data_IF_144673352380
#
_entry.id   IF_144673352380
#
_cell.length_a   1.000
_cell.length_b   1.000
_cell.length_c   1.000
_cell.angle_alpha   90.00
_cell.angle_beta   90.00
_cell.angle_gamma   90.00
#
_symmetry.space_group_name_H-M   'P 1'
#
loop_
_entity.id
_entity.type
_entity.pdbx_description
1 polymer ?
#
# COMPACT_ATOMS: atom_id res chain seq x y z
N UNK A 1 10.49 -22.85 -11.93
CA UNK A 1 11.42 -21.89 -11.68
C UNK A 1 10.65 -21.49 -10.07
N UNK A 2 11.62 -21.74 -9.83
CA UNK A 2 11.06 -20.71 -8.50
C UNK A 2 11.77 -19.14 -8.59
N UNK A 3 10.32 -18.55 -8.45
CA UNK A 3 10.04 -17.09 -8.60
C UNK A 3 11.22 -16.06 -7.08
N UNK A 4 12.09 -15.56 -7.59
CA UNK A 4 12.30 -14.96 -6.46
C UNK A 4 11.73 -14.44 -5.73
N UNK A 5 10.69 -14.01 -5.69
CA UNK A 5 9.43 -13.06 -5.41
C UNK A 5 8.35 -13.84 -3.91
N UNK A 6 8.59 -15.58 -4.20
CA UNK A 6 8.25 -16.63 -3.43
C UNK A 6 8.61 -16.46 -2.30
N UNK A 7 10.34 -16.02 -1.99
CA UNK A 7 10.91 -15.61 -0.95
C UNK A 7 10.33 -14.78 -0.17
N UNK A 8 9.81 -14.12 -0.37
CA UNK A 8 8.99 -12.89 0.40
C UNK A 8 7.76 -13.13 0.99
N UNK A 9 7.21 -14.10 0.95
CA UNK A 9 5.51 -14.68 1.61
C UNK A 9 6.22 -15.56 2.44
N UNK A 10 5.91 -15.42 3.84
CA UNK A 10 5.25 -16.76 4.63
C UNK A 10 4.35 -17.72 4.21
N UNK A 11 4.79 -18.70 4.79
CA UNK A 11 3.84 -20.13 4.35
C UNK A 11 2.59 -20.06 4.95
N UNK A 12 1.39 -19.83 4.58
CA UNK A 12 0.08 -19.34 5.15
C UNK A 12 -0.22 -18.05 5.33
N UNK A 13 0.63 -17.30 5.39
CA UNK A 13 0.16 -15.47 4.97
C UNK A 13 -1.12 -14.96 3.74
N UNK A 14 -0.59 -15.67 2.70
CA UNK A 14 -1.62 -15.73 1.50
C UNK A 14 -2.72 -16.69 1.79
N UNK A 15 -2.98 -17.50 2.23
CA UNK A 15 -3.89 -18.64 2.79
C UNK A 15 -5.04 -17.84 3.64
N UNK A 16 -4.07 -17.16 4.71
CA UNK A 16 -4.54 -16.67 5.70
C UNK A 16 -5.28 -14.73 5.32
N UNK A 17 -4.82 -14.46 4.36
CA UNK A 17 -5.75 -12.76 3.53
C UNK A 17 -6.39 -13.60 2.44
N UNK A 18 -6.30 -14.51 2.15
CA UNK A 18 -7.24 -15.11 1.29
C UNK A 18 -8.74 -15.47 1.83
N UNK A 19 -8.50 -16.21 3.22
CA UNK A 19 -9.46 -16.61 3.63
C UNK A 19 -10.11 -15.31 4.78
N UNK A 20 -9.38 -13.97 5.24
CA UNK A 20 -10.01 -13.12 5.70
C UNK A 20 -10.49 -12.35 4.68
N UNK A 21 -10.09 -12.43 3.44
CA UNK A 21 -11.05 -11.57 2.42
C UNK A 21 -12.21 -12.06 2.36
N UNK A 22 -12.38 -13.80 1.89
CA UNK A 22 -13.33 -14.22 1.89
C UNK A 22 -14.65 -14.21 2.79
N UNK A 23 -14.32 -14.48 4.05
CA UNK A 23 -14.88 -14.52 5.21
C UNK A 23 -15.52 -13.53 5.77
N UNK A 24 -15.57 -12.61 5.13
CA UNK A 24 -16.31 -11.04 5.29
C UNK A 24 -16.59 -10.09 3.91
N UNK A 25 -17.12 -10.69 3.27
CA UNK A 25 -17.90 -10.06 1.69
C UNK A 25 -18.75 -9.79 2.01
N UNK A 26 -19.05 -8.59 2.75
CA UNK A 26 -20.45 -8.03 2.70
C UNK A 26 -20.31 -6.74 2.10
N UNK A 27 -20.27 -6.23 0.67
CA UNK A 27 -20.25 -4.66 0.23
C UNK A 27 -20.94 -3.52 0.63
N UNK A 28 -20.21 -2.94 0.83
CA UNK A 28 -21.17 -1.78 1.55
C UNK A 28 -22.50 -1.24 0.20
N UNK A 29 -23.62 -0.83 1.38
CA UNK A 29 -24.73 -0.88 0.37
C UNK A 29 -25.55 0.33 1.00
N UNK A 30 -24.85 1.38 1.87
CA UNK A 30 -25.16 2.27 2.70
C UNK A 30 -25.38 3.16 1.54
N UNK A 31 -25.96 4.33 1.56
CA UNK A 31 -25.97 5.58 0.65
C UNK A 31 -24.78 7.06 1.66
N UNK A 32 -24.53 6.45 2.85
CA UNK A 32 -23.23 7.28 3.75
C UNK A 32 -22.38 6.38 2.87
N UNK A 33 -21.82 5.29 2.91
CA UNK A 33 -20.87 4.83 1.89
C UNK A 33 -20.57 5.31 1.01
N UNK A 34 -22.01 5.54 0.56
CA UNK A 34 -21.74 5.72 -1.26
C UNK A 34 -21.51 6.89 -1.70
N UNK A 35 -21.28 8.05 -1.06
CA UNK A 35 -21.37 9.42 -0.54
C UNK A 35 -19.20 9.39 -0.69
N UNK A 36 -18.65 8.30 0.56
CA UNK A 36 -18.02 8.35 0.85
C UNK A 36 -17.04 7.87 0.08
N UNK A 37 -17.17 6.72 -0.89
CA UNK A 37 -17.03 5.60 -1.94
C UNK A 37 -16.80 6.42 -3.10
N UNK A 38 -17.97 7.34 -3.17
CA UNK A 38 -17.83 8.29 -4.60
C UNK A 38 -16.35 9.27 -4.29
N UNK A 39 -16.69 10.18 -3.20
CA UNK A 39 -15.50 10.85 -3.10
C UNK A 39 -14.39 10.22 -3.09
N UNK A 40 -14.05 9.37 -2.29
CA UNK A 40 -12.59 8.21 -2.74
C UNK A 40 -12.35 7.87 -4.00
N UNK A 41 -13.58 7.71 -5.22
CA UNK A 41 -13.34 6.96 -6.20
C UNK A 41 -12.51 8.43 -7.14
N UNK A 42 -13.50 9.60 -7.15
CA UNK A 42 -12.70 10.65 -7.71
C UNK A 42 -11.65 11.29 -7.14
N UNK A 43 -10.96 11.38 -5.76
CA UNK A 43 -9.96 11.74 -5.48
C UNK A 43 -8.83 10.30 -6.09
N UNK A 44 -9.23 9.35 -6.20
CA UNK A 44 -7.91 8.09 -6.40
C UNK A 44 -7.69 8.03 -7.46
N UNK A 45 -8.37 8.59 -8.88
CA UNK A 45 -8.34 8.55 -9.71
C UNK A 45 -7.91 10.25 -10.01
N UNK A 46 -7.77 10.91 -9.74
CA UNK A 46 -7.35 12.29 -10.15
C UNK A 46 -5.79 12.11 -9.83
N UNK A 47 -5.79 12.61 -11.59
CA UNK A 47 -4.45 12.24 -11.81
C UNK A 47 -3.33 13.64 -11.75
N UNK A 48 -4.11 14.82 -12.12
CA UNK A 48 -4.24 16.20 -11.63
C UNK A 48 -3.84 16.52 -10.10
N UNK A 49 -4.23 16.00 -9.04
CA UNK A 49 -4.03 16.76 -7.86
C UNK A 49 -2.30 16.32 -7.60
N UNK A 50 -2.24 17.88 -6.72
CA UNK A 50 -0.76 17.30 -7.17
C UNK A 50 -0.17 17.23 -5.64
N UNK A 51 -1.37 17.06 -4.87
CA UNK A 51 -1.28 16.85 -3.55
C UNK A 51 -2.23 15.81 -3.23
N UNK A 52 -1.91 15.77 -1.63
CA UNK A 52 -3.39 14.40 -1.06
C UNK A 52 -3.01 13.23 -1.64
N UNK A 53 -1.96 12.44 -1.62
CA UNK A 53 -1.87 10.86 -1.86
C UNK A 53 -2.03 10.29 -0.85
N UNK A 54 -2.43 10.43 0.23
CA UNK A 54 -2.59 9.04 1.00
C UNK A 54 -4.38 9.51 1.61
N UNK A 55 -5.69 9.00 1.95
CA UNK A 55 -6.67 9.30 2.04
C UNK A 55 -6.97 7.81 3.19
N UNK A 56 -6.61 8.86 4.17
CA UNK A 56 -7.20 8.62 5.35
C UNK A 56 -8.50 8.38 6.14
N UNK A 57 -9.06 7.20 5.86
CA UNK A 57 -10.15 6.77 6.59
C UNK A 57 -10.42 6.29 8.02
N UNK A 58 -10.84 7.65 8.84
CA UNK A 58 -10.93 7.18 10.34
C UNK A 58 -12.41 6.54 11.13
N UNK A 59 -12.12 6.31 11.66
CA UNK A 59 -13.86 6.03 12.79
C UNK A 59 -13.47 4.72 13.59
N UNK A 60 -14.42 4.43 14.70
CA UNK A 60 -14.48 3.84 15.78
C UNK A 60 -14.58 2.25 14.87
N UNK A 61 -14.37 0.89 16.61
CA UNK A 61 -14.55 -0.06 15.76
C UNK A 61 -16.15 -0.26 15.56
N UNK A 62 -16.29 -1.10 14.67
CA UNK A 62 -17.80 -1.31 13.96
C UNK A 62 -18.35 -0.59 12.87
N UNK A 63 -17.52 1.03 12.66
CA UNK A 63 -18.34 1.63 11.81
C UNK A 63 -17.76 1.55 10.31
N UNK A 64 -17.39 0.03 10.07
CA UNK A 64 -17.72 -0.19 8.18
C UNK A 64 -16.39 -0.40 7.75
N UNK A 65 -15.06 0.28 8.54
CA UNK A 65 -14.12 0.87 7.58
C UNK A 65 -13.69 -0.52 6.88
N UNK A 66 -13.01 -1.76 7.37
CA UNK A 66 -13.02 -2.86 6.75
C UNK A 66 -13.33 -3.00 5.36
N UNK A 67 -15.01 -2.98 5.47
CA UNK A 67 -15.98 -3.24 4.76
C UNK A 67 -15.41 -2.22 3.32
N UNK A 68 -15.24 -0.77 3.54
CA UNK A 68 -15.26 0.14 2.87
C UNK A 68 -13.59 -0.25 2.10
N UNK A 69 -12.75 -0.79 2.99
CA UNK A 69 -11.65 -0.94 2.03
C UNK A 69 -10.99 -2.01 1.37
N UNK A 70 -12.43 -3.18 1.81
CA UNK A 70 -12.31 -4.35 0.32
C UNK A 70 -13.52 -3.89 -0.71
N UNK A 71 -14.45 -3.11 -0.29
CA UNK A 71 -15.43 -2.46 -1.59
C UNK A 71 -14.31 -1.91 -2.76
N UNK A 72 -13.45 -0.87 -2.17
CA UNK A 72 -12.00 -0.23 -2.72
C UNK A 72 -11.40 -1.16 -3.34
N UNK A 73 -11.15 -2.32 -2.67
CA UNK A 73 -10.21 -3.21 -3.46
C UNK A 73 -10.48 -4.07 -4.52
N UNK A 74 -12.09 -4.45 -4.39
CA UNK A 74 -12.72 -4.67 -5.57
C UNK A 74 -12.61 -3.81 -6.63
N UNK A 75 -13.14 -2.80 -6.28
CA UNK A 75 -13.33 -1.82 -7.56
C UNK A 75 -11.68 -1.39 -7.76
N UNK A 76 -11.17 -1.33 -7.20
CA UNK A 76 -9.59 -0.69 -7.77
C UNK A 76 -9.16 -2.31 -8.64
N UNK A 77 -9.65 -3.39 -8.62
CA UNK A 77 -9.19 -4.43 -9.41
C UNK A 77 -9.86 -4.29 -10.50
N UNK A 78 -11.17 -3.99 -10.81
CA UNK A 78 -11.51 -3.79 -11.90
C UNK A 78 -11.63 -3.05 -13.15
N UNK A 79 -10.83 -1.96 -11.83
CA UNK A 79 -10.08 -0.37 -12.94
C UNK A 79 -9.15 -0.97 -13.29
N UNK A 80 -8.26 -1.99 -12.89
CA UNK A 80 -6.71 -2.63 -13.01
C UNK A 80 -6.08 -1.70 -12.33
N UNK A 81 -6.23 -0.74 -11.18
CA UNK A 81 -5.23 0.26 -10.86
C UNK A 81 -4.81 -0.69 -9.29
N UNK A 82 -5.23 -1.34 -8.92
CA UNK A 82 -4.93 -2.17 -7.27
C UNK A 82 -3.49 -2.52 -7.51
N UNK A 83 -2.63 -1.94 -6.84
CA UNK A 83 -1.25 -2.34 -6.90
C UNK A 83 -0.64 -2.89 -5.43
N UNK A 84 -1.68 -3.06 -4.45
CA UNK A 84 -1.50 -4.22 -3.34
C UNK A 84 -2.61 -3.78 -2.14
N UNK A 85 -2.53 -4.68 -1.60
CA UNK A 85 -3.44 -4.53 -0.41
C UNK A 85 -2.68 -5.46 1.13
N UNK A 86 -3.15 -4.85 2.25
CA UNK A 86 -2.76 -5.45 3.47
C UNK A 86 -4.05 -4.83 4.29
N UNK A 87 -4.90 -6.17 5.12
CA UNK A 87 -5.66 -6.05 6.19
C UNK A 87 -4.81 -6.75 7.57
N UNK A 88 -4.39 -5.39 8.30
CA UNK A 88 -4.42 -6.14 9.53
C UNK A 88 -5.71 -6.58 10.60
N UNK A 89 -5.51 -7.51 10.71
CA UNK A 89 -6.58 -8.46 11.90
C UNK A 89 -5.83 -8.71 12.98
N UNK A 90 -6.16 -8.68 14.44
CA UNK A 90 -5.87 -9.06 15.92
C UNK A 90 -6.10 -10.60 15.41
N UNK A 91 -7.29 -11.17 14.84
CA UNK A 91 -7.92 -12.24 15.35
C UNK A 91 -7.40 -13.23 13.97
N UNK A 92 -7.05 -12.73 13.34
CA UNK A 92 -5.76 -13.96 12.32
C UNK A 92 -4.57 -13.66 12.54
N UNK A 93 -4.18 -14.61 13.63
CA UNK A 93 -2.83 -14.65 14.10
C UNK A 93 -1.11 -14.05 13.21
N UNK A 94 -1.56 -14.13 12.00
CA UNK A 94 -0.72 -14.18 10.45
C UNK A 94 -0.72 -12.51 10.45
N UNK A 95 -2.21 -12.05 10.29
CA UNK A 95 -2.72 -10.50 9.74
C UNK A 95 -2.22 -9.30 10.16
N UNK A 96 -1.90 -9.48 11.81
CA UNK A 96 -2.17 -8.82 12.76
C UNK A 96 -0.27 -8.55 12.89
N UNK A 97 0.33 -8.99 12.19
CA UNK A 97 2.00 -9.15 12.25
C UNK A 97 2.82 -7.63 11.57
N UNK A 98 3.53 -7.07 11.87
CA UNK A 98 4.12 -5.78 11.38
C UNK A 98 5.39 -6.19 10.58
N UNK A 99 5.67 -7.80 10.60
CA UNK A 99 6.70 -8.58 10.34
C UNK A 99 6.41 -9.16 8.92
N UNK A 100 4.89 -8.97 8.38
CA UNK A 100 4.20 -9.81 7.42
C UNK A 100 4.16 -8.66 6.62
N UNK A 101 3.24 -7.55 6.74
CA UNK A 101 3.27 -6.08 5.96
C UNK A 101 4.10 -5.40 5.06
N UNK A 102 5.23 -5.47 5.37
CA UNK A 102 5.95 -5.08 4.55
C UNK A 102 6.43 -6.08 3.21
N UNK A 103 6.92 -7.36 3.44
CA UNK A 103 7.31 -8.10 2.44
C UNK A 103 5.75 -8.58 1.85
N UNK A 104 4.50 -8.75 2.28
CA UNK A 104 2.93 -8.92 1.17
C UNK A 104 2.72 -7.71 0.51
N UNK A 105 3.24 -6.66 0.83
CA UNK A 105 3.27 -4.83 -0.27
C UNK A 105 4.49 -5.24 -1.09
N UNK A 106 5.40 -5.67 -0.92
CA UNK A 106 6.80 -5.57 -2.17
C UNK A 106 6.22 -6.63 -2.95
N UNK A 107 5.74 -8.09 -2.49
CA UNK A 107 5.63 -8.98 -3.34
C UNK A 107 4.17 -8.44 -4.10
N UNK A 108 3.21 -8.04 -3.76
CA UNK A 108 1.87 -7.16 -4.40
C UNK A 108 2.48 -5.92 -5.65
N UNK A 109 3.13 -5.12 -4.84
CA UNK A 109 3.50 -4.31 -6.13
C UNK A 109 4.56 -4.72 -7.09
N UNK A 110 5.00 -5.71 -6.25
CA UNK A 110 6.01 -6.44 -7.79
C UNK A 110 5.12 -6.91 -8.87
N UNK A 111 3.77 -8.19 -8.40
CA UNK A 111 3.03 -8.86 -9.31
C UNK A 111 2.38 -7.07 -10.22
N UNK A 112 1.94 -6.04 -9.47
CA UNK A 112 1.28 -5.23 -10.19
C UNK A 112 1.81 -5.06 -11.48
N UNK A 113 3.73 -4.42 -11.32
CA UNK A 113 4.20 -3.95 -12.35
C UNK A 113 5.41 -4.74 -13.07
N UNK A 114 5.83 -4.95 -13.78
CA UNK A 114 6.79 -6.19 -14.13
C UNK A 114 8.29 -5.49 -14.42
N UNK A 115 8.68 -4.06 -13.90
CA UNK A 115 9.92 -3.62 -13.51
C UNK A 115 9.74 -3.54 -12.36
N UNK A 116 9.03 -3.68 -11.49
CA UNK A 116 9.22 -3.62 -9.87
C UNK A 116 9.18 -4.56 -9.33
N UNK A 117 8.53 -5.62 -10.16
CA UNK A 117 9.47 -7.58 -9.80
C UNK A 117 10.71 -7.50 -10.05
N UNK A 118 11.21 -7.24 -11.29
CA UNK A 118 12.66 -6.94 -11.39
C UNK A 118 13.30 -6.32 -10.56
N UNK A 119 12.95 -5.38 -10.33
CA UNK A 119 13.99 -4.50 -9.28
C UNK A 119 13.92 -5.55 -7.37
N UNK A 120 12.56 -5.85 -7.71
CA UNK A 120 12.45 -6.54 -5.72
C UNK A 120 13.69 -7.84 -6.29
N UNK A 121 13.13 -8.12 -7.49
CA UNK A 121 13.63 -10.10 -7.83
C UNK A 121 15.55 -9.75 -7.16
N UNK A 122 16.27 -8.51 -7.77
CA UNK A 122 17.41 -8.40 -7.70
C UNK A 122 17.76 -8.07 -6.52
N UNK A 123 16.89 -7.50 -5.62
CA UNK A 123 17.39 -6.87 -4.19
C UNK A 123 17.56 -8.36 -3.35
N UNK A 124 16.25 -9.12 -3.74
CA UNK A 124 16.31 -10.83 -3.37
C UNK A 124 17.62 -11.88 -3.76
N UNK A 125 18.14 -11.24 -4.79
CA UNK A 125 19.03 -11.80 -5.34
C UNK A 125 20.10 -11.39 -4.48
N UNK A 126 20.63 -10.34 -4.02
CA UNK A 126 21.94 -9.78 -3.82
C UNK A 126 21.68 -10.06 -1.83
N UNK A 127 20.87 -10.13 -1.30
CA UNK A 127 20.25 -10.08 0.16
C UNK A 127 19.32 -11.51 0.27
N UNK A 128 19.76 -12.40 1.66
CA UNK A 128 18.73 -13.31 1.95
C UNK A 128 17.54 -12.25 2.35
N UNK A 129 16.48 -12.89 2.85
CA UNK A 129 15.04 -12.77 3.69
C UNK A 129 15.24 -12.08 4.50
N UNK A 130 16.17 -12.39 5.62
CA UNK A 130 16.45 -11.99 6.71
C UNK A 130 17.82 -10.85 6.85
N UNK A 131 18.17 -10.58 5.69
CA UNK A 131 19.65 -9.26 5.52
C UNK A 131 19.18 -8.13 6.06
N UNK A 132 17.64 -7.98 6.04
CA UNK A 132 16.62 -6.70 6.35
C UNK A 132 15.61 -6.86 8.38
N UNK A 133 15.89 -8.18 8.32
CA UNK A 133 15.59 -8.53 10.12
C UNK A 133 15.95 -7.48 10.88
N UNK A 134 15.21 -7.19 11.68
CA UNK A 134 15.45 -6.01 12.87
C UNK A 134 15.53 -4.42 12.07
N UNK A 135 14.91 -4.06 11.46
CA UNK A 135 14.88 -3.03 11.09
C UNK A 135 13.85 -2.36 10.02
N UNK A 136 13.05 -2.04 10.83
CA UNK A 136 11.37 -1.62 9.93
C UNK A 136 11.29 -1.06 8.48
N UNK A 137 11.92 0.61 9.02
CA UNK A 137 11.96 1.10 7.90
C UNK A 137 13.09 0.60 6.78
N UNK A 138 14.03 -0.09 7.49
CA UNK A 138 14.94 -0.16 6.01
C UNK A 138 14.53 -1.45 5.14
N UNK A 139 13.47 -1.84 5.65
CA UNK A 139 13.21 -3.12 5.17
C UNK A 139 12.19 -2.70 4.36
N UNK A 140 11.60 -1.41 5.04
CA UNK A 140 10.23 -1.10 3.56
C UNK A 140 11.04 0.18 2.32
N UNK A 141 11.66 0.20 2.68
CA UNK A 141 13.01 1.45 2.03
C UNK A 141 13.91 0.49 0.91
N UNK A 142 14.16 -0.61 1.09
CA UNK A 142 14.87 -1.69 0.34
C UNK A 142 13.67 -2.47 -0.53
N UNK A 143 12.51 -2.54 -0.12
CA UNK A 143 11.99 -3.89 -1.15
C UNK A 143 10.88 -3.15 -1.71
N UNK A 144 9.82 -1.74 -1.05
CA UNK A 144 9.23 -0.86 -1.69
C UNK A 144 9.98 0.22 -2.81
N UNK A 145 10.00 1.25 -1.26
CA UNK A 145 10.54 2.40 -1.63
C UNK A 145 11.22 2.69 -3.40
N UNK A 146 12.81 2.10 -2.81
CA UNK A 146 13.58 1.74 -3.70
C UNK A 146 13.07 1.21 -4.88
N UNK A 147 12.70 0.23 -5.12
CA UNK A 147 12.06 -0.87 -6.40
C UNK A 147 11.27 -0.03 -7.08
N UNK A 148 10.43 0.77 -6.13
CA UNK A 148 9.48 1.98 -7.31
C UNK A 148 9.81 3.01 -7.26
N UNK A 149 10.82 3.42 -6.91
CA UNK A 149 11.59 4.70 -7.27
C UNK A 149 11.88 5.03 -8.79
N UNK A 150 12.54 3.84 -9.30
CA UNK A 150 13.18 3.78 -10.84
C UNK A 150 14.08 4.94 -10.83
N UNK A 151 15.51 4.78 -11.07
CA UNK A 151 16.52 5.28 -11.28
C UNK A 151 15.79 5.42 -13.38
N UNK A 152 15.96 6.40 -13.97
CA UNK A 152 15.68 6.53 -15.36
C UNK A 152 16.88 6.45 -15.65
N UNK A 153 17.09 5.42 -16.72
CA UNK A 153 18.81 4.76 -17.45
C UNK A 153 19.03 6.13 -17.41
N UNK A 154 20.13 6.59 -16.58
CA UNK A 154 21.10 8.16 -16.85
C UNK A 154 21.42 8.09 -18.77
N UNK A 155 21.03 8.74 -19.09
CA UNK A 155 21.49 8.99 -20.73
C UNK A 155 23.25 8.94 -20.83
N UNK A 156 23.82 9.10 -19.78
CA UNK A 156 25.01 8.99 -18.85
C UNK A 156 26.03 7.93 -18.01
N UNK A 157 25.38 7.03 -18.54
CA UNK A 157 25.61 5.67 -18.10
C UNK A 157 26.18 4.77 -19.21
N UNK A 158 25.13 4.65 -20.25
CA UNK A 158 25.70 4.74 -21.83
C UNK A 158 27.39 5.07 -22.23
N UNK A 159 28.51 4.64 -21.90
CA UNK A 159 29.91 4.80 -22.23
C UNK A 159 29.80 3.89 -23.48
N UNK A 160 28.84 4.04 -24.35
CA UNK A 160 28.94 3.15 -25.55
C UNK A 160 28.30 4.15 -26.26
N UNK A 161 29.39 4.96 -27.25
CA UNK A 161 29.13 6.01 -28.36
C UNK A 161 28.01 5.32 -29.18
N UNK A 162 27.57 4.77 -29.57
CA UNK A 162 26.52 4.18 -30.48
C UNK A 162 25.43 3.83 -30.27
N UNK A 163 25.46 3.51 -29.17
CA UNK A 163 23.83 2.69 -29.00
C UNK A 163 22.40 3.75 -28.75
N UNK A 164 21.14 3.46 -30.06
CA UNK A 164 20.25 4.28 -30.37
C UNK A 164 19.65 4.67 -29.11
N UNK A 165 19.24 5.54 -28.68
CA UNK A 165 18.76 6.44 -27.75
C UNK A 165 17.54 5.46 -27.36
N UNK A 166 17.25 4.88 -26.16
CA UNK A 166 16.17 3.84 -25.81
C UNK A 166 15.18 4.64 -25.88
N UNK A 167 14.23 4.02 -26.32
CA UNK A 167 12.18 4.50 -26.19
C UNK A 167 12.28 5.27 -25.03
N UNK A 168 11.32 5.95 -25.13
CA UNK A 168 10.78 7.05 -24.04
C UNK A 168 10.11 5.85 -23.24
N UNK A 169 9.99 5.47 -21.86
CA UNK A 169 9.68 4.66 -20.99
C UNK A 169 8.07 5.38 -20.89
N UNK A 170 6.67 4.35 -20.82
CA UNK A 170 5.73 4.41 -20.88
C UNK A 170 5.13 5.38 -19.32
N UNK A 171 4.02 5.91 -19.58
CA UNK A 171 3.68 6.48 -18.83
C UNK A 171 3.17 5.45 -17.38
N UNK A 172 3.74 5.74 -15.93
CA UNK A 172 3.77 4.99 -14.89
C UNK A 172 2.01 4.70 -14.99
N UNK A 173 1.35 3.45 -14.52
CA UNK A 173 0.02 3.32 -14.84
C UNK A 173 -0.02 3.47 -13.01
N UNK A 174 -1.48 4.51 -13.01
CA UNK A 174 -2.39 4.57 -11.51
C UNK A 174 -2.38 3.69 -10.20
N UNK A 175 -1.48 3.18 -9.29
CA UNK A 175 -1.65 2.29 -8.13
C UNK A 175 -1.85 2.89 -7.04
N UNK A 176 -3.08 1.72 -6.77
CA UNK A 176 -3.55 1.97 -5.56
C UNK A 176 -3.24 0.91 -4.52
N UNK A 177 -2.72 1.47 -3.42
CA UNK A 177 -2.67 0.75 -2.20
C UNK A 177 -3.58 0.53 -1.17
N UNK A 178 -4.13 -0.82 -0.72
CA UNK A 178 -5.32 -0.67 0.27
C UNK A 178 -4.58 -1.11 1.44
N UNK A 179 -4.23 -0.23 2.82
CA UNK A 179 -4.09 -0.60 3.85
C UNK A 179 -5.43 -0.44 5.51
N UNK A 180 -5.76 -1.63 5.52
CA UNK A 180 -6.53 -1.99 5.90
C UNK A 180 -6.33 -1.79 7.81
N UNK A 181 -7.37 -1.16 8.61
CA UNK A 181 -7.05 -1.48 10.28
C UNK A 181 -5.32 -0.82 10.54
N UNK A 182 -4.80 -0.20 10.23
CA UNK A 182 -3.26 -0.17 10.84
C UNK A 182 -3.40 0.06 12.71
N UNK A 183 -4.04 0.07 13.38
CA UNK A 183 -4.53 0.21 14.70
C UNK A 183 -4.13 -1.17 14.98
N UNK A 184 -4.82 -2.40 14.86
CA UNK A 184 -4.44 -3.86 14.59
C UNK A 184 -3.03 -4.21 15.07
N UNK A 185 -2.19 -3.23 14.22
CA UNK A 185 -1.15 -4.29 14.30
C UNK A 185 -0.01 -4.66 15.54
N UNK A 186 0.45 -5.39 15.39
CA UNK A 186 0.75 -5.98 16.92
C UNK A 186 2.03 -5.27 17.55
N UNK A 187 2.64 -4.31 16.50
CA UNK A 187 3.58 -3.81 16.54
C UNK A 187 3.56 -2.05 16.67
N UNK A 188 3.36 -1.49 17.65
CA UNK A 188 3.31 0.39 18.09
C UNK A 188 4.37 0.81 17.45
N UNK A 189 5.47 0.41 17.35
CA UNK A 189 6.41 1.24 16.75
C UNK A 189 6.69 0.98 15.50
N UNK A 190 6.04 0.01 14.98
CA UNK A 190 6.07 0.06 14.07
C UNK A 190 4.90 0.78 12.93
N UNK A 191 3.56 0.67 13.65
CA UNK A 191 2.55 1.74 13.10
C UNK A 191 2.97 3.06 13.04
N UNK A 192 3.82 3.91 13.98
CA UNK A 192 4.05 5.10 13.78
C UNK A 192 5.32 5.36 12.70
N UNK A 193 6.34 4.47 12.60
CA UNK A 193 6.60 4.30 11.25
C UNK A 193 6.31 4.44 10.06
N UNK A 194 5.03 3.66 9.89
CA UNK A 194 4.74 3.01 8.65
C UNK A 194 4.24 4.11 8.01
N UNK A 195 3.28 5.01 8.75
CA UNK A 195 2.69 6.68 8.06
C UNK A 195 4.00 7.37 7.35
N UNK A 196 4.69 7.74 8.08
CA UNK A 196 5.88 8.78 7.49
C UNK A 196 6.88 7.34 6.46
N UNK A 197 6.96 6.41 6.46
CA UNK A 197 7.23 5.67 5.39
C UNK A 197 6.54 5.61 3.83
N UNK A 198 4.98 5.78 4.43
CA UNK A 198 3.84 5.96 3.09
C UNK A 198 3.72 7.20 2.77
N UNK A 199 4.36 8.43 3.36
CA UNK A 199 4.32 9.48 2.92
C UNK A 199 5.61 10.16 1.85
N UNK A 200 6.72 9.28 2.28
CA UNK A 200 7.93 8.96 1.60
C UNK A 200 7.91 8.64 0.02
N UNK A 201 7.38 7.20 0.30
CA UNK A 201 6.71 6.58 -0.71
C UNK A 201 5.85 7.45 -2.08
N UNK A 202 4.79 8.04 -1.45
CA UNK A 202 3.96 8.71 -2.11
C UNK A 202 4.78 10.32 -2.83
N UNK A 203 5.72 10.74 -2.26
CA UNK A 203 6.71 11.76 -2.52
C UNK A 203 7.27 11.31 -3.36
N UNK A 204 7.92 10.35 -3.32
CA UNK A 204 9.15 10.03 -4.47
C UNK A 204 7.72 9.53 -5.48
N UNK A 205 6.90 9.10 -5.41
CA UNK A 205 5.87 8.00 -6.54
C UNK A 205 4.54 9.01 -6.66
N UNK A 206 4.35 9.66 -7.22
CA UNK A 206 3.53 10.84 -7.72
C UNK A 206 2.07 9.72 -8.20
N UNK A 207 2.27 8.59 -8.98
CA UNK A 207 1.19 7.52 -9.76
C UNK A 207 0.91 6.77 -8.91
N UNK A 208 1.33 6.54 -7.24
CA UNK A 208 0.68 6.27 -6.25
C UNK A 208 -0.08 6.74 -5.33
N UNK A 209 -1.44 6.08 -4.81
CA UNK A 209 -2.60 6.65 -3.96
C UNK A 209 -2.55 5.52 -2.63
N UNK A 210 -2.51 5.63 -2.24
CA UNK A 210 -3.03 5.01 -0.70
C UNK A 210 -4.19 5.28 0.57
N UNK A 211 -5.26 4.37 0.56
CA UNK A 211 -5.82 4.24 1.09
C UNK A 211 -5.55 3.44 2.36
N UNK A 212 -5.71 4.72 3.82
CA UNK A 212 -5.10 3.84 4.96
C UNK A 212 -6.90 4.18 5.42
N UNK A 213 -6.58 3.18 6.78
CA UNK A 213 -7.81 3.01 7.75
C UNK A 213 -7.58 2.50 9.28
N UNK A 214 -7.87 3.02 10.20
CA UNK A 214 -7.79 3.47 11.13
C UNK A 214 -8.65 3.80 12.24
N UNK A 215 -8.78 3.00 13.30
CA UNK A 215 -9.15 4.14 14.69
C UNK A 215 -8.03 5.94 14.50
N UNK A 216 -9.06 6.50 15.59
CA UNK A 216 -8.15 7.93 15.51
C UNK A 216 -7.91 7.80 16.86
N UNK A 217 -6.66 6.80 17.19
CA UNK A 217 -5.97 6.84 18.19
C UNK A 217 -4.96 7.75 18.38
N UNK A 218 -5.08 8.62 19.61
CA UNK A 218 -4.06 10.03 19.61
C UNK A 218 -2.53 10.02 18.96
N UNK A 219 -1.62 9.43 18.82
CA UNK A 219 -0.48 8.94 18.02
C UNK A 219 -0.83 8.85 16.63
N UNK A 220 -1.63 8.22 15.72
CA UNK A 220 -2.24 8.33 14.74
C UNK A 220 -2.28 9.60 13.94
N UNK A 221 -3.48 10.30 15.25
CA UNK A 221 -4.10 11.65 14.98
C UNK A 221 -2.59 12.66 15.18
N UNK A 222 -1.82 12.36 15.75
CA UNK A 222 -0.67 13.89 15.81
C UNK A 222 0.15 13.37 14.67
N UNK A 223 0.38 12.42 13.86
CA UNK A 223 0.96 12.13 12.69
C UNK A 223 0.29 12.89 11.57
N UNK A 224 -0.87 12.87 11.62
CA UNK A 224 -1.60 13.94 10.61
C UNK A 224 -2.05 14.77 11.07
N UNK A 225 -1.26 15.87 12.06
CA UNK A 225 -1.83 16.83 12.18
C UNK A 225 -0.80 17.90 12.51
N UNK A 226 0.01 17.18 11.88
CA UNK A 226 1.81 17.55 11.87
C UNK A 226 1.78 18.64 10.38
N UNK A 227 3.51 18.26 10.02
CA UNK A 227 3.59 19.31 8.77
C UNK A 227 3.24 18.93 7.77
N UNK A 228 2.75 17.59 7.59
CA UNK A 228 2.81 16.66 6.12
C UNK A 228 1.00 16.51 5.94
N UNK A 229 0.49 17.73 6.53
CA UNK A 229 -1.25 17.58 6.06
C UNK A 229 -1.56 17.81 4.72
N UNK A 230 -0.74 18.16 3.72
CA UNK A 230 -0.73 18.34 2.28
C UNK A 230 -0.34 17.14 1.50
N UNK A 231 0.02 16.02 2.33
CA UNK A 231 -0.25 14.63 1.43
C UNK A 231 -1.61 13.90 1.96
N UNK A 232 -2.62 14.24 3.24
CA UNK A 232 -3.37 13.82 3.15
C UNK A 232 -4.95 14.26 3.29
N UNK A 233 -5.72 13.55 2.54
CA UNK A 233 -7.25 13.80 2.77
C UNK A 233 -7.92 12.65 3.64
N UNK A 234 -8.20 13.24 4.68
CA UNK A 234 -8.71 13.26 5.86
C UNK A 234 -10.31 12.90 5.84
N UNK A 235 -11.10 11.59 6.35
CA UNK A 235 -12.15 11.69 5.93
C UNK A 235 -12.95 11.14 7.38
N UNK A 236 -13.70 10.81 8.04
CA UNK A 236 -14.15 10.00 9.00
C UNK A 236 -15.35 9.47 8.66
N UNK A 237 -15.35 8.23 8.91
CA UNK A 237 -16.58 6.97 8.60
C UNK A 237 -17.96 7.35 10.11
N UNK A 238 -18.83 7.80 9.88
CA UNK A 238 -20.10 8.36 10.87
C UNK A 238 -20.70 7.01 10.45
N UNK A 239 -21.34 6.05 11.33
CA UNK A 239 -22.17 4.92 11.32
C UNK A 239 -22.70 4.43 9.86
N UNK A 240 -21.90 3.66 9.02
CA UNK A 240 -22.52 3.28 7.77
C UNK A 240 -23.29 1.78 8.20
N UNK A 241 -24.62 1.25 8.33
CA UNK A 241 -25.16 0.26 8.04
C UNK A 241 -24.72 -0.13 7.29
N UNK A 242 -24.39 -1.91 7.62
CA UNK A 242 -23.94 -2.86 7.11
C UNK A 242 -25.09 -3.88 7.06
N UNK A 243 -26.19 -4.61 6.20
CA UNK A 243 -26.63 -5.24 6.21
C UNK A 243 -26.57 -6.57 5.71
#
# INVERSE_FOLDING_TARGET
MNDQLDKLLVAGVSDAADEYYRKRIEVCHDETCGTILTDFKIWATNVDAKDEHIFWLSGLAGTGKSTFSKTVAEWAIGEGILGGKYFFSRDEGLMGKAAHFIPTIAYEVAKFDPLVKENVSRVLGEHDRFTFAGNYAKRFQKLVVEPLKKLRPNPSTTLEPSAPPSPPLPPRKLMLLVIDSLDECDDQDAVKETIPLLMELVESNPHIRVLLTSRPEKDIEDIFSGKSKRLFYRRRMENCVFN
#
